data_IF_243245681166
#
_entry.id   IF_243245681166
#
_cell.length_a   1.000
_cell.length_b   1.000
_cell.length_c   1.000
_cell.angle_alpha   90.00
_cell.angle_beta   90.00
_cell.angle_gamma   90.00
#
_symmetry.space_group_name_H-M   'P 1'
#
loop_
_entity.id
_entity.type
_entity.pdbx_description
1 polymer ?
#
# COMPACT_ATOMS: atom_id res chain seq x y z
N UNK A 1 3.27 20.82 -8.09
CA UNK A 1 3.40 20.12 -7.09
C UNK A 1 2.49 18.85 -7.61
N UNK A 2 3.39 17.61 -7.78
CA UNK A 2 3.03 16.48 -8.37
C UNK A 2 1.95 16.02 -7.08
N UNK A 3 0.94 15.48 -7.40
CA UNK A 3 -0.20 14.66 -6.16
C UNK A 3 0.89 13.66 -5.41
N UNK A 4 1.49 12.95 -6.20
CA UNK A 4 2.15 11.41 -5.99
C UNK A 4 3.57 11.56 -5.13
N UNK A 5 4.10 12.70 -5.32
CA UNK A 5 5.62 12.79 -5.03
C UNK A 5 6.38 14.32 -4.83
N UNK A 6 6.52 14.42 -3.69
CA UNK A 6 7.60 15.42 -3.46
C UNK A 6 8.91 15.21 -3.98
N UNK A 7 9.08 15.53 -5.52
CA UNK A 7 9.99 15.72 -6.00
C UNK A 7 11.62 16.30 -4.64
N UNK A 8 11.13 17.71 -4.30
CA UNK A 8 12.68 18.21 -3.38
C UNK A 8 12.82 17.40 -2.06
N UNK A 9 11.85 16.28 -1.83
CA UNK A 9 12.55 15.16 -0.57
C UNK A 9 12.65 13.87 -1.23
N UNK A 10 12.81 14.12 -2.76
CA UNK A 10 13.77 12.48 -3.18
C UNK A 10 15.24 12.36 -2.91
N UNK A 11 15.59 11.24 -2.35
CA UNK A 11 16.74 10.55 -1.58
C UNK A 11 17.23 10.04 -2.69
N UNK A 12 18.66 10.55 -3.19
CA UNK A 12 19.61 9.66 -4.33
C UNK A 12 19.79 8.12 -3.34
N UNK A 13 20.11 7.63 -4.66
CA UNK A 13 20.08 5.52 -4.42
C UNK A 13 19.25 5.29 -4.19
N UNK A 14 17.82 5.22 -3.80
CA UNK A 14 16.41 5.32 -3.61
C UNK A 14 15.80 4.46 -4.24
N UNK A 15 15.10 3.88 -4.80
CA UNK A 15 13.95 3.65 -5.82
C UNK A 15 12.29 3.99 -5.16
N UNK A 16 11.78 4.33 -6.11
CA UNK A 16 10.51 5.47 -5.87
C UNK A 16 9.72 4.48 -6.46
N UNK A 17 8.52 4.16 -6.34
CA UNK A 17 7.48 3.62 -7.20
C UNK A 17 7.08 4.62 -8.28
N UNK A 18 7.10 4.17 -9.53
CA UNK A 18 6.31 4.99 -10.60
C UNK A 18 4.80 5.12 -10.65
N UNK A 19 4.41 6.25 -10.22
CA UNK A 19 2.67 6.60 -9.87
C UNK A 19 1.91 6.44 -11.14
N UNK A 20 0.77 6.19 -11.79
CA UNK A 20 0.61 5.97 -12.92
C UNK A 20 -1.00 6.58 -12.58
N UNK A 21 -1.36 7.44 -13.54
CA UNK A 21 -2.64 7.93 -13.60
C UNK A 21 -3.82 7.31 -14.01
N UNK A 22 -4.95 6.84 -13.91
CA UNK A 22 -5.73 6.30 -14.40
C UNK A 22 -6.55 6.25 -16.24
N UNK A 23 -6.30 7.27 -16.23
CA UNK A 23 -5.76 7.78 -17.53
C UNK A 23 -5.35 7.76 -18.32
N UNK A 24 -3.54 7.67 -17.93
CA UNK A 24 -2.22 7.55 -18.55
C UNK A 24 -2.15 6.23 -19.15
N UNK A 25 -2.52 4.90 -18.32
CA UNK A 25 -2.43 3.57 -18.70
C UNK A 25 -3.46 2.57 -19.24
N UNK A 26 -3.45 1.80 -19.82
CA UNK A 26 -4.76 0.59 -20.46
C UNK A 26 -4.04 -0.39 -19.58
N UNK A 27 -5.27 -1.52 -19.39
CA UNK A 27 -5.35 -3.16 -19.04
C UNK A 27 -6.38 -3.72 -20.38
N UNK A 28 -6.00 -4.63 -20.34
CA UNK A 28 -6.81 -5.34 -21.79
C UNK A 28 -6.62 -7.32 -21.71
N UNK A 29 -7.15 -7.73 -21.60
CA UNK A 29 -7.27 -8.87 -21.81
C UNK A 29 -6.55 -9.61 -23.00
N UNK A 30 -5.56 -10.08 -23.29
CA UNK A 30 -4.77 -10.84 -23.82
C UNK A 30 -6.51 -11.61 -25.24
N UNK A 31 -6.43 -11.39 -26.40
CA UNK A 31 -6.87 -12.22 -27.65
C UNK A 31 -6.13 -13.01 -27.97
N UNK A 32 -4.99 -13.25 -28.47
CA UNK A 32 -4.19 -13.66 -29.08
C UNK A 32 -2.93 -14.58 -28.58
N UNK A 33 -2.60 -15.07 -27.29
CA UNK A 33 -1.58 -15.27 -27.00
C UNK A 33 -1.64 -16.36 -25.42
N UNK A 34 -1.02 -17.36 -25.71
CA UNK A 34 -0.79 -18.28 -24.98
C UNK A 34 -0.03 -18.21 -23.58
N UNK A 35 0.49 -17.78 -23.56
CA UNK A 35 1.60 -17.41 -22.77
C UNK A 35 1.47 -16.39 -21.60
N UNK A 36 0.56 -15.28 -22.05
CA UNK A 36 -0.08 -14.28 -21.49
C UNK A 36 -1.71 -13.97 -21.26
N UNK A 37 -2.38 -13.74 -20.15
CA UNK A 37 -3.73 -13.74 -20.36
C UNK A 37 -4.43 -11.99 -20.63
N UNK A 38 -3.22 -10.97 -20.24
CA UNK A 38 -3.41 -9.42 -19.97
C UNK A 38 -2.18 -8.86 -20.59
N UNK A 39 -2.42 -7.51 -21.27
CA UNK A 39 -1.19 -6.64 -21.72
C UNK A 39 -1.69 -4.87 -20.92
N UNK A 40 -0.72 -4.80 -20.26
CA UNK A 40 -1.26 -3.24 -20.02
C UNK A 40 0.00 -2.30 -20.79
N UNK A 41 -0.73 -1.11 -21.22
CA UNK A 41 0.10 -0.10 -21.95
C UNK A 41 0.51 1.06 -20.87
N UNK A 42 2.05 0.64 -20.90
CA UNK A 42 2.39 1.73 -19.46
C UNK A 42 3.17 2.76 -20.34
N UNK A 43 2.80 4.11 -20.30
CA UNK A 43 3.40 5.54 -20.47
C UNK A 43 4.67 5.00 -20.33
N UNK A 44 5.84 5.40 -21.34
CA UNK A 44 7.32 5.95 -21.24
C UNK A 44 7.50 7.20 -22.17
N UNK A 45 8.86 7.60 -21.76
CA UNK A 45 9.10 9.14 -22.37
C UNK A 45 9.35 8.86 -23.85
N UNK A 46 10.12 7.92 -24.24
CA UNK A 46 10.57 7.83 -25.43
C UNK A 46 9.60 7.09 -26.44
N UNK A 47 8.10 6.76 -26.33
CA UNK A 47 7.10 5.91 -26.99
C UNK A 47 6.00 6.90 -26.91
N UNK A 48 5.71 7.31 -27.99
CA UNK A 48 4.48 7.82 -28.07
C UNK A 48 3.23 7.09 -27.61
N UNK A 49 2.54 7.37 -26.44
CA UNK A 49 1.10 6.33 -26.28
C UNK A 49 2.00 5.08 -25.49
N UNK A 50 2.94 4.99 -24.94
CA UNK A 50 3.47 4.47 -24.39
C UNK A 50 3.68 2.66 -24.69
N UNK A 51 4.50 1.53 -23.89
CA UNK A 51 5.05 -0.09 -24.38
C UNK A 51 3.92 -0.65 -23.71
N UNK A 52 3.09 -1.68 -24.66
CA UNK A 52 2.99 -2.94 -24.16
C UNK A 52 3.29 -3.67 -23.85
N UNK A 53 3.38 -4.37 -21.93
CA UNK A 53 3.65 -5.09 -21.77
C UNK A 53 3.00 -6.24 -20.89
N UNK A 54 3.49 -7.49 -20.87
CA UNK A 54 2.75 -8.66 -20.91
C UNK A 54 2.38 -8.49 -18.86
N UNK A 55 1.21 -9.01 -18.23
CA UNK A 55 0.96 -8.80 -17.20
C UNK A 55 0.33 -9.96 -16.75
N UNK A 56 0.79 -10.63 -15.50
CA UNK A 56 0.02 -11.79 -14.88
C UNK A 56 -0.31 -11.44 -13.79
N UNK A 57 -2.11 -10.97 -13.68
CA UNK A 57 -2.20 -10.84 -12.56
C UNK A 57 -2.59 -11.40 -11.25
N UNK A 58 -2.79 -11.53 -10.41
CA UNK A 58 -2.83 -12.82 -9.06
C UNK A 58 -4.83 -12.99 -9.20
N UNK A 59 -5.36 -12.36 -9.92
CA UNK A 59 -6.83 -12.48 -9.98
C UNK A 59 -7.49 -12.40 -11.23
N UNK A 60 -8.66 -12.35 -11.64
CA UNK A 60 -9.01 -12.21 -13.27
C UNK A 60 -9.27 -10.53 -13.21
N UNK A 61 -9.13 -9.87 -14.04
CA UNK A 61 -9.55 -8.48 -13.91
C UNK A 61 -10.52 -8.30 -14.93
N UNK A 62 -12.00 -8.17 -14.27
CA UNK A 62 -12.85 -8.08 -14.69
C UNK A 62 -13.27 -6.58 -15.28
N UNK A 63 -14.18 -7.18 -16.68
CA UNK A 63 -14.71 -5.41 -17.46
C UNK A 63 -15.80 -4.51 -16.57
N UNK A 64 -15.99 -5.04 -15.55
CA UNK A 64 -16.75 -4.10 -14.94
C UNK A 64 -15.83 -3.73 -13.66
N UNK A 65 -15.11 -3.82 -13.58
CA UNK A 65 -13.92 -3.21 -12.58
C UNK A 65 -13.37 -1.84 -13.07
N UNK A 66 -13.71 -0.59 -12.30
CA UNK A 66 -13.17 0.76 -12.91
C UNK A 66 -11.91 0.94 -12.14
N UNK A 67 -11.00 0.59 -13.09
CA UNK A 67 -9.32 1.26 -12.83
C UNK A 67 -9.05 2.41 -12.33
N UNK A 68 -8.31 2.39 -10.90
CA UNK A 68 -7.90 3.37 -10.41
C UNK A 68 -6.44 4.08 -10.67
N UNK A 69 -6.13 5.19 -10.26
CA UNK A 69 -4.35 5.28 -10.06
C UNK A 69 -3.85 4.19 -9.09
N UNK A 70 -2.72 3.74 -10.13
CA UNK A 70 -1.90 2.54 -9.81
C UNK A 70 -0.47 2.64 -9.62
N UNK A 71 0.28 1.93 -9.47
CA UNK A 71 1.30 1.83 -9.89
C UNK A 71 2.32 0.88 -10.31
N UNK A 72 3.78 1.10 -10.50
CA UNK A 72 4.77 -0.27 -10.81
C UNK A 72 5.62 0.51 -9.42
N UNK A 73 6.09 -0.79 -8.98
CA UNK A 73 7.11 -1.37 -7.79
C UNK A 73 8.23 -1.79 -8.35
N UNK A 74 9.57 -1.42 -8.65
CA UNK A 74 10.83 -2.39 -8.35
C UNK A 74 11.08 -3.19 -7.24
N UNK A 75 10.77 -4.50 -7.40
CA UNK A 75 11.30 -5.16 -5.89
C UNK A 75 12.53 -5.91 -6.81
N UNK A 76 13.82 -5.95 -6.06
CA UNK A 76 15.20 -6.34 -6.42
C UNK A 76 15.41 -6.21 -7.82
N UNK A 77 14.64 -7.42 -8.83
CA UNK A 77 15.26 -8.09 -10.41
C UNK A 77 13.72 -7.56 -10.85
N UNK A 78 12.94 -7.52 -10.23
CA UNK A 78 11.40 -7.79 -10.73
C UNK A 78 10.98 -5.94 -10.97
N UNK A 79 9.78 -5.95 -11.68
CA UNK A 79 8.74 -5.25 -11.73
C UNK A 79 7.58 -5.16 -11.49
N UNK A 80 6.68 -4.99 -10.15
CA UNK A 80 5.78 -5.51 -10.01
C UNK A 80 4.40 -4.33 -10.41
N UNK A 81 3.14 -4.58 -11.14
CA UNK A 81 2.50 -3.98 -11.69
C UNK A 81 1.54 -3.75 -10.34
N UNK A 82 0.98 -3.10 -9.93
CA UNK A 82 -0.46 -2.61 -8.44
C UNK A 82 -1.14 -1.96 -9.28
N UNK A 83 -1.91 -2.72 -9.70
CA UNK A 83 -3.46 -2.36 -10.23
C UNK A 83 -4.39 -1.98 -9.10
N UNK A 84 -4.59 -1.02 -9.04
CA UNK A 84 -6.09 -0.39 -8.15
C UNK A 84 -7.15 -0.62 -8.96
N UNK A 85 -8.24 -0.96 -8.26
CA UNK A 85 -9.61 -1.21 -9.06
C UNK A 85 -10.85 -0.71 -7.97
N UNK A 86 -11.51 0.13 -8.64
CA UNK A 86 -13.00 0.14 -7.48
C UNK A 86 -14.06 -0.83 -8.25
N UNK A 87 -14.65 -1.52 -7.35
CA UNK A 87 -15.55 -2.78 -7.66
C UNK A 87 -17.03 -2.56 -7.11
N UNK A 88 -18.11 -2.14 -7.38
CA UNK A 88 -19.14 -2.64 -6.60
C UNK A 88 -19.30 -3.74 -6.11
N UNK A 89 -19.96 -3.99 -4.69
CA UNK A 89 -19.86 -5.81 -4.02
C UNK A 89 -21.21 -5.61 -3.41
N UNK A 90 -21.93 -6.36 -3.79
CA UNK A 90 -23.28 -6.76 -2.96
C UNK A 90 -22.67 -6.47 -1.36
N UNK A 91 -23.99 -5.97 -0.58
CA UNK A 91 -23.79 -6.38 0.87
C UNK A 91 -23.68 -8.28 1.17
N UNK A 92 -22.89 -8.40 2.01
CA UNK A 92 -22.85 -9.97 2.44
C UNK A 92 -24.47 -9.86 3.66
N UNK A 93 -25.57 -10.45 3.35
CA UNK A 93 -26.58 -10.56 4.71
C UNK A 93 -26.38 -11.23 5.46
N UNK A 94 -25.46 -12.13 5.40
CA UNK A 94 -24.85 -11.85 6.75
C UNK A 94 -23.38 -12.67 7.18
N UNK A 95 -22.78 -11.86 7.80
CA UNK A 95 -21.50 -11.56 8.24
C UNK A 95 -21.17 -13.23 9.10
N UNK A 96 -19.97 -13.65 8.41
CA UNK A 96 -19.66 -15.01 9.22
C UNK A 96 -19.00 -14.26 10.90
N UNK A 97 -18.63 -12.96 11.15
CA UNK A 97 -17.95 -12.73 12.37
C UNK A 97 -17.72 -11.09 12.10
N UNK A 98 -17.44 -10.72 13.13
CA UNK A 98 -16.67 -9.37 13.42
C UNK A 98 -15.53 -9.01 13.36
N UNK A 99 -14.53 -8.33 12.97
CA UNK A 99 -13.19 -8.08 13.60
C UNK A 99 -13.15 -6.65 13.93
N UNK A 100 -13.45 -6.98 15.26
CA UNK A 100 -12.93 -5.55 15.96
C UNK A 100 -11.58 -5.01 15.98
N UNK A 101 -10.85 -4.07 15.92
CA UNK A 101 -9.58 -3.38 16.10
C UNK A 101 -9.69 -2.35 16.87
N UNK A 102 -9.10 -1.88 17.09
CA UNK A 102 -8.55 -0.64 18.27
C UNK A 102 -7.42 -0.19 18.37
N UNK A 103 -7.00 0.72 18.20
CA UNK A 103 -5.83 1.25 17.79
C UNK A 103 -5.29 2.68 19.27
N UNK A 104 -5.11 1.84 20.34
CA UNK A 104 -4.65 2.36 21.67
C UNK A 104 -2.85 2.88 21.66
N UNK A 105 -3.26 4.02 22.61
CA UNK A 105 -1.76 4.19 23.05
C UNK A 105 -1.23 3.32 23.94
N UNK A 106 -1.63 2.43 24.70
CA UNK A 106 -1.12 1.44 25.52
C UNK A 106 -0.79 0.24 24.92
N UNK A 107 -1.54 0.18 23.72
CA UNK A 107 -1.31 -1.34 22.89
C UNK A 107 -1.94 -0.59 21.48
N UNK A 108 -0.55 -0.69 20.48
CA UNK A 108 -0.54 -0.72 19.09
C UNK A 108 -2.01 -0.96 18.84
N UNK A 109 -2.20 -1.79 18.86
CA UNK A 109 -3.52 -2.74 18.17
C UNK A 109 -3.66 -3.59 18.90
N UNK A 110 -5.37 -3.58 19.33
CA UNK A 110 -6.09 -4.12 20.58
C UNK A 110 -7.00 -4.90 18.93
N UNK A 111 -7.45 -6.50 18.72
CA UNK A 111 -8.07 -7.11 17.84
C UNK A 111 -8.93 -8.15 18.60
N UNK A 112 -10.33 -7.80 18.50
CA UNK A 112 -11.28 -8.94 19.08
C UNK A 112 -11.90 -9.68 17.52
N UNK A 113 -11.91 -10.75 17.54
CA UNK A 113 -13.02 -11.86 16.91
C UNK A 113 -13.88 -12.08 17.15
N UNK A 114 -15.09 -11.71 16.90
CA UNK A 114 -16.50 -12.07 18.01
C UNK A 114 -16.89 -13.78 17.45
N UNK A 115 -16.84 -14.11 16.41
CA UNK A 115 -16.95 -15.59 15.91
C UNK A 115 -16.41 -16.89 17.20
N UNK A 116 -14.75 -16.34 17.42
CA UNK A 116 -14.09 -17.05 18.35
C UNK A 116 -13.80 -16.69 19.84
N UNK A 117 -14.13 -15.47 20.11
CA UNK A 117 -14.17 -14.32 21.17
C UNK A 117 -12.62 -14.20 21.40
N UNK A 118 -12.01 -14.86 20.93
CA UNK A 118 -10.57 -14.36 20.86
C UNK A 118 -9.97 -12.79 20.58
N UNK A 119 -9.59 -12.37 21.96
CA UNK A 119 -8.92 -11.30 21.87
C UNK A 119 -7.24 -11.58 21.83
N UNK A 120 -6.88 -10.78 20.59
CA UNK A 120 -4.72 -10.69 19.99
C UNK A 120 -4.83 -9.34 20.13
N UNK A 121 -3.98 -8.58 21.45
CA UNK A 121 -3.02 -7.95 21.74
C UNK A 121 -1.52 -7.84 21.04
N UNK A 122 -1.67 -7.38 19.95
CA UNK A 122 -0.09 -6.52 19.38
C UNK A 122 0.13 -6.08 20.43
N UNK A 123 0.85 -6.60 21.08
CA UNK A 123 1.98 -5.67 22.26
C UNK A 123 3.44 -5.49 20.96
N UNK A 124 3.52 -3.95 21.17
CA UNK A 124 4.90 -3.67 21.84
C UNK A 124 4.34 -3.02 22.79
N UNK A 125 5.19 -3.10 24.42
CA UNK A 125 5.08 -1.96 24.97
C UNK A 125 5.49 -0.51 24.73
N UNK A 126 4.16 0.05 24.21
CA UNK A 126 4.87 1.50 23.72
C UNK A 126 4.88 2.19 24.84
N UNK A 127 4.75 2.18 25.92
CA UNK A 127 4.97 2.65 27.48
C UNK A 127 6.49 2.36 27.22
N UNK A 128 7.13 1.21 27.51
CA UNK A 128 8.62 1.09 27.33
C UNK A 128 9.59 1.80 26.37
N UNK A 129 8.64 1.78 24.88
CA UNK A 129 9.09 2.63 24.22
C UNK A 129 9.35 4.21 23.98
N UNK A 130 8.22 4.95 24.98
CA UNK A 130 7.96 5.89 24.99
C UNK A 130 8.58 6.54 26.42
N UNK A 131 9.06 5.88 27.09
CA UNK A 131 9.16 5.75 28.27
C UNK A 131 11.18 5.45 28.20
N UNK A 132 11.87 5.04 27.04
CA UNK A 132 13.19 5.27 26.52
C UNK A 132 14.04 6.39 25.57
N UNK A 133 12.52 6.84 24.98
CA UNK A 133 12.44 7.99 24.35
C UNK A 133 12.04 9.01 24.97
N UNK A 134 11.97 9.33 26.30
CA UNK A 134 11.80 10.10 27.49
C UNK A 134 13.05 10.16 28.25
N UNK A 135 13.17 8.88 28.31
CA UNK A 135 14.71 8.50 28.93
C UNK A 135 16.00 9.37 28.15
N UNK A 136 16.37 9.57 26.91
CA UNK A 136 16.92 9.61 26.43
C UNK A 136 16.54 10.96 26.15
N UNK A 137 15.53 11.42 25.82
CA UNK A 137 15.64 13.17 25.98
C UNK A 137 15.62 13.68 26.84
N UNK A 138 15.49 13.13 28.14
CA UNK A 138 16.03 13.20 29.40
C UNK A 138 17.24 13.60 29.85
N UNK A 139 18.43 12.44 29.48
CA UNK A 139 19.29 12.62 29.14
C UNK A 139 20.52 12.63 28.34
N UNK A 140 19.89 13.25 27.00
CA UNK A 140 21.00 14.24 25.92
C UNK A 140 20.72 15.11 26.56
N UNK A 141 22.16 15.76 25.79
CA UNK A 141 23.10 16.96 26.22
C UNK A 141 22.12 18.13 25.81
N UNK A 142 20.88 17.93 25.06
CA UNK A 142 20.15 18.63 24.85
C UNK A 142 18.43 18.64 25.52
N UNK A 143 18.26 17.93 26.31
CA UNK A 143 17.16 17.66 27.08
C UNK A 143 16.46 18.41 27.89
N UNK A 144 15.70 18.76 27.55
CA UNK A 144 14.71 19.74 28.54
C UNK A 144 14.18 19.01 30.08
N UNK A 145 15.57 19.19 30.73
CA UNK A 145 15.53 19.25 32.52
C UNK A 145 15.38 20.76 32.84
N UNK A 146 14.07 21.32 33.06
CA UNK A 146 13.90 22.42 34.42
C UNK A 146 13.92 21.36 35.50
N UNK A 147 14.97 22.05 36.15
CA UNK A 147 15.01 21.80 37.65
C UNK A 147 14.34 22.39 38.30
N UNK A 148 13.00 21.55 38.94
CA UNK A 148 12.41 22.09 40.46
C UNK A 148 12.19 20.74 41.17
#
# INVERSE_FOLDING_TARGET
MDKYIDIEKLKDGKDYPLFLRNDTFRVEKAENTKEFGYWAKIPVRDVYGGVWVPVKPHEEIKLTYNIKDSKIVRKDYVFEFHLSVSKEVEPVEAYKGVLGVDLGLNKLATCVRLPSRQTQRHRTHIGDIQNKYYFLRRNCKNGYVQKR
#
